data_IF_869767706181
#
_entry.id   IF_869767706181
#
_cell.length_a   1.000
_cell.length_b   1.000
_cell.length_c   1.000
_cell.angle_alpha   90.00
_cell.angle_beta   90.00
_cell.angle_gamma   90.00
#
_symmetry.space_group_name_H-M   'P 1'
#
loop_
_entity.id
_entity.type
_entity.pdbx_description
1 polymer ?
#
# COMPACT_ATOMS: atom_id res chain seq x y z
N UNK A 1 -7.31 21.90 1.69
CA UNK A 1 -6.01 21.97 2.47
C UNK A 1 -6.15 19.97 3.02
N UNK A 2 -4.99 19.37 3.15
CA UNK A 2 -5.47 18.01 3.31
C UNK A 2 -3.95 17.65 4.49
N UNK A 3 -4.62 18.04 5.64
CA UNK A 3 -3.79 16.98 7.27
C UNK A 3 -2.68 17.86 7.13
N UNK A 4 -1.75 17.35 6.76
CA UNK A 4 -0.34 17.19 7.26
C UNK A 4 0.62 17.33 5.68
N UNK A 5 -0.35 17.20 4.71
CA UNK A 5 0.01 17.37 3.59
C UNK A 5 0.79 18.73 3.16
N UNK A 6 -0.69 19.89 3.18
CA UNK A 6 -0.44 20.79 2.52
C UNK A 6 -1.92 21.64 1.77
N UNK A 7 -1.47 22.13 0.73
CA UNK A 7 -2.22 22.72 -0.03
C UNK A 7 -2.43 22.17 -1.95
N UNK A 8 -3.52 21.15 -2.01
CA UNK A 8 -3.01 20.52 -3.23
C UNK A 8 -3.73 21.58 -4.45
N UNK A 9 -2.98 21.98 -5.67
CA UNK A 9 -3.01 22.27 -7.06
C UNK A 9 -3.90 21.51 -8.00
N UNK A 10 -4.86 21.98 -8.62
CA UNK A 10 -5.42 21.05 -9.40
C UNK A 10 -5.73 22.27 -10.37
N UNK A 11 -4.58 22.39 -11.22
CA UNK A 11 -4.68 22.75 -12.37
C UNK A 11 -5.03 22.42 -13.95
N UNK A 12 -4.92 21.42 -14.05
CA UNK A 12 -5.02 20.71 -15.23
C UNK A 12 -6.78 20.81 -15.57
N UNK A 13 -7.09 21.54 -16.89
CA UNK A 13 -8.63 21.80 -17.22
C UNK A 13 -9.44 20.36 -17.74
N UNK A 14 -8.46 19.38 -18.17
CA UNK A 14 -8.69 18.20 -18.64
C UNK A 14 -8.83 17.20 -17.66
N UNK A 15 -8.15 17.06 -16.55
CA UNK A 15 -8.00 16.37 -15.29
C UNK A 15 -8.38 17.29 -14.10
N UNK A 16 -9.50 17.79 -14.02
CA UNK A 16 -10.09 18.86 -13.05
C UNK A 16 -9.64 17.96 -11.49
N UNK A 17 -9.71 16.74 -11.05
CA UNK A 17 -9.27 15.95 -10.04
C UNK A 17 -8.10 15.67 -9.64
N UNK A 18 -7.46 15.38 -10.96
CA UNK A 18 -5.90 15.22 -10.79
C UNK A 18 -5.16 16.34 -10.25
N UNK A 19 -4.57 15.62 -9.00
CA UNK A 19 -3.72 16.69 -8.07
C UNK A 19 -2.20 17.08 -9.25
N UNK A 20 -2.37 18.59 -9.42
CA UNK A 20 -1.00 18.67 -10.41
C UNK A 20 -0.23 19.24 -9.91
N UNK A 21 -0.18 19.85 -8.30
CA UNK A 21 1.15 20.51 -7.84
C UNK A 21 0.57 20.17 -6.02
N UNK A 22 1.59 20.50 -5.29
CA UNK A 22 1.42 20.63 -4.21
C UNK A 22 2.56 21.56 -3.13
N UNK A 23 1.62 22.35 -2.73
CA UNK A 23 2.78 23.43 -2.13
C UNK A 23 2.63 22.70 -0.06
N UNK A 24 3.61 22.06 -0.30
CA UNK A 24 3.85 21.33 1.34
C UNK A 24 4.01 22.23 2.52
N UNK A 25 3.85 21.94 3.81
CA UNK A 25 3.83 22.40 4.85
C UNK A 25 4.89 22.03 5.34
N UNK A 26 5.70 23.01 6.13
CA UNK A 26 7.30 22.88 6.63
C UNK A 26 7.67 21.43 7.32
N UNK A 27 6.51 20.49 7.66
CA UNK A 27 6.84 19.56 8.25
C UNK A 27 6.30 18.30 7.34
N UNK A 28 6.28 18.79 5.94
CA UNK A 28 5.17 17.74 5.11
C UNK A 28 5.72 16.62 4.67
N UNK A 29 5.79 15.48 4.75
CA UNK A 29 6.44 14.26 4.63
C UNK A 29 6.21 14.06 3.16
N UNK A 30 5.86 14.83 2.56
CA UNK A 30 5.98 14.79 0.77
C UNK A 30 7.17 14.58 -0.07
N UNK A 31 6.96 13.23 -0.54
CA UNK A 31 8.19 13.06 -1.64
C UNK A 31 7.81 13.73 -2.92
N UNK A 32 9.61 13.87 -3.37
CA UNK A 32 9.55 14.48 -4.79
C UNK A 32 8.79 13.36 -5.62
N UNK A 33 8.78 13.68 -7.19
CA UNK A 33 7.99 13.34 -8.24
C UNK A 33 8.21 11.46 -8.25
N UNK A 34 7.22 10.70 -8.65
CA UNK A 34 7.28 9.17 -8.70
C UNK A 34 6.89 9.72 -10.24
N UNK A 35 7.99 8.28 -11.00
CA UNK A 35 7.89 8.22 -12.51
C UNK A 35 7.07 6.79 -12.45
N UNK A 36 5.96 6.94 -12.53
CA UNK A 36 4.73 5.28 -12.63
C UNK A 36 4.26 5.55 -14.41
N UNK A 37 4.98 4.19 -14.58
CA UNK A 37 4.75 3.48 -16.03
C UNK A 37 3.27 2.48 -16.11
N UNK A 38 2.38 2.76 -16.81
CA UNK A 38 0.88 1.46 -16.85
C UNK A 38 0.90 0.86 -17.40
N UNK A 39 0.31 -0.51 -17.30
CA UNK A 39 -0.01 -1.60 -18.68
C UNK A 39 -1.29 -0.74 -19.28
N UNK A 40 -1.86 -1.58 -20.98
CA UNK A 40 -3.14 -1.08 -21.18
C UNK A 40 -4.29 -1.35 -20.58
N UNK A 41 -4.29 -2.21 -19.76
CA UNK A 41 -5.30 -1.99 -18.63
C UNK A 41 -5.13 -0.83 -17.45
N UNK A 42 -4.23 -0.38 -17.37
CA UNK A 42 -4.14 1.00 -16.47
C UNK A 42 -3.15 0.53 -14.67
N UNK A 43 -3.11 -0.69 -14.93
CA UNK A 43 -2.21 -0.99 -13.77
C UNK A 43 -0.32 -0.89 -13.51
N UNK A 44 -0.48 -0.37 -12.60
CA UNK A 44 1.15 0.02 -12.37
C UNK A 44 2.19 -1.17 -12.95
N UNK A 45 2.93 -0.99 -13.98
CA UNK A 45 3.65 -1.84 -13.87
C UNK A 45 5.54 -1.59 -13.71
N UNK A 46 5.39 -0.11 -14.15
CA UNK A 46 6.83 0.18 -13.07
C UNK A 46 6.83 1.37 -11.95
N UNK A 47 7.39 1.49 -11.34
CA UNK A 47 7.60 2.82 -10.34
C UNK A 47 9.13 3.18 -9.99
N UNK A 48 9.37 4.33 -10.29
CA UNK A 48 10.46 4.76 -10.10
C UNK A 48 10.67 6.24 -9.18
N UNK A 49 11.73 6.03 -8.12
CA UNK A 49 12.15 7.14 -7.49
C UNK A 49 12.95 7.24 -7.23
N UNK A 50 14.11 8.29 -8.32
CA UNK A 50 15.65 8.44 -7.64
C UNK A 50 16.21 7.31 -8.54
N UNK A 51 16.68 6.40 -7.86
CA UNK A 51 17.88 5.37 -8.20
C UNK A 51 17.02 4.09 -7.56
N UNK A 52 15.95 3.88 -7.19
CA UNK A 52 14.94 3.04 -6.49
C UNK A 52 13.69 2.48 -7.40
N UNK A 53 13.64 1.09 -7.99
CA UNK A 53 12.76 1.07 -9.18
C UNK A 53 12.17 -0.09 -8.56
N UNK A 54 10.48 -0.21 -8.70
CA UNK A 54 9.76 -1.38 -8.83
C UNK A 54 9.06 -1.89 -10.25
N UNK A 55 9.24 -3.32 -10.75
CA UNK A 55 8.71 -4.28 -11.54
C UNK A 55 7.62 -4.74 -10.98
N UNK A 56 6.00 -3.88 -11.67
CA UNK A 56 5.00 -5.25 -11.31
C UNK A 56 4.61 -6.38 -12.59
N UNK A 57 4.44 -7.16 -12.34
CA UNK A 57 3.97 -8.20 -13.62
C UNK A 57 2.43 -8.85 -13.08
N UNK A 58 1.79 -8.95 -14.52
CA UNK A 58 0.54 -9.32 -13.95
C UNK A 58 0.14 -10.62 -14.60
N UNK A 59 -0.86 -11.47 -14.38
CA UNK A 59 -1.44 -12.51 -15.05
C UNK A 59 -1.98 -11.98 -16.43
N UNK A 60 -3.23 -12.57 -17.02
CA UNK A 60 -4.05 -12.20 -17.95
C UNK A 60 -5.26 -12.00 -17.44
N UNK A 61 -5.62 -11.95 -15.99
CA UNK A 61 -6.70 -12.00 -15.29
C UNK A 61 -6.69 -10.13 -14.74
N UNK A 62 -5.44 -9.59 -15.05
CA UNK A 62 -4.70 -8.35 -14.10
C UNK A 62 -4.76 -8.62 -12.63
N UNK A 63 -4.32 -9.99 -12.40
CA UNK A 63 -3.96 -10.25 -10.88
C UNK A 63 -2.46 -9.91 -10.51
N UNK A 64 -1.79 -9.27 -9.89
CA UNK A 64 -0.10 -9.15 -9.32
C UNK A 64 0.08 -10.69 -9.32
N UNK A 65 1.20 -10.70 -9.91
CA UNK A 65 2.15 -12.02 -10.08
C UNK A 65 3.21 -12.32 -8.96
N UNK A 66 3.85 -11.12 -9.89
CA UNK A 66 5.16 -10.74 -9.22
C UNK A 66 5.61 -9.31 -9.00
N UNK A 67 5.92 -8.99 -8.04
CA UNK A 67 7.12 -8.10 -7.87
C UNK A 67 8.59 -7.80 -7.89
N UNK A 68 8.84 -7.00 -7.99
CA UNK A 68 10.69 -6.66 -7.96
C UNK A 68 11.10 -5.53 -7.78
N UNK A 69 11.61 -5.36 -6.57
CA UNK A 69 12.80 -4.46 -5.71
C UNK A 69 13.66 -4.28 -6.48
N UNK A 70 14.46 -3.14 -6.70
CA UNK A 70 15.71 -2.74 -7.23
C UNK A 70 16.49 -1.37 -7.05
N UNK A 71 17.57 -1.45 -6.69
CA UNK A 71 18.10 0.03 -6.34
C UNK A 71 19.28 -0.21 -7.10
N UNK A 72 19.85 1.12 -7.95
CA UNK A 72 20.92 0.86 -9.51
C UNK A 72 21.00 -0.63 -9.95
N UNK A 73 20.04 -0.49 -9.98
CA UNK A 73 19.88 -2.15 -11.06
C UNK A 73 20.49 -3.08 -10.25
N UNK A 74 20.68 -3.44 -8.77
CA UNK A 74 20.93 -4.04 -7.81
C UNK A 74 19.71 -4.55 -7.69
N UNK A 75 19.62 -6.10 -7.74
CA UNK A 75 17.45 -6.71 -6.91
C UNK A 75 18.31 -6.92 -5.37
N UNK A 76 16.69 -6.29 -5.04
CA UNK A 76 16.89 -6.61 -3.21
C UNK A 76 15.74 -7.08 -3.00
N UNK A 77 14.67 -7.44 -3.84
CA UNK A 77 13.82 -8.14 -3.60
C UNK A 77 12.99 -8.48 -4.19
N UNK A 78 12.98 -9.95 -4.96
CA UNK A 78 11.15 -10.70 -5.90
C UNK A 78 10.30 -11.12 -5.29
N UNK A 79 9.24 -10.85 -4.76
CA UNK A 79 8.08 -11.29 -4.56
C UNK A 79 7.54 -11.89 -5.46
N UNK A 80 6.97 -12.69 -5.25
CA UNK A 80 5.80 -13.80 -5.95
C UNK A 80 4.26 -14.04 -5.39
N UNK A 81 3.62 -13.87 -5.93
CA UNK A 81 1.78 -13.63 -5.65
C UNK A 81 1.32 -14.91 -5.83
N UNK A 82 1.06 -16.26 -5.10
CA UNK A 82 0.75 -17.53 -5.72
C UNK A 82 -1.11 -17.90 -5.21
N UNK A 83 -1.82 -17.49 -5.60
CA UNK A 83 -2.99 -17.14 -5.34
C UNK A 83 -3.45 -16.13 -4.46
N UNK A 84 -4.69 -16.14 -3.29
CA UNK A 84 -5.08 -15.26 -2.31
C UNK A 84 -4.64 -14.99 -1.20
N UNK A 85 -3.38 -16.76 -0.81
CA UNK A 85 -3.16 -16.83 0.58
C UNK A 85 -1.37 -17.57 0.77
N UNK A 86 -0.80 -16.98 -0.56
CA UNK A 86 0.44 -16.97 -0.53
C UNK A 86 1.10 -16.65 -1.05
N UNK A 87 2.37 -16.06 -0.16
CA UNK A 87 3.80 -15.11 -0.63
C UNK A 87 4.86 -16.01 -0.34
N UNK A 88 5.49 -15.66 -1.74
CA UNK A 88 7.61 -16.26 -1.68
C UNK A 88 8.22 -14.88 -2.20
N UNK A 89 9.22 -14.72 -0.90
CA UNK A 89 10.13 -13.40 -0.81
C UNK A 89 11.34 -14.04 -1.44
N UNK A 90 11.95 -13.69 -2.38
CA UNK A 90 13.40 -13.76 -2.53
C UNK A 90 14.19 -12.30 -2.66
N UNK A 91 15.33 -12.46 -1.52
CA UNK A 91 16.31 -11.53 -1.52
C UNK A 91 17.72 -12.14 -1.05
N UNK A 92 18.29 -10.85 -0.53
CA UNK A 92 20.06 -11.61 -0.24
C UNK A 92 19.94 -12.78 0.81
N UNK A 93 18.88 -12.50 1.48
CA UNK A 93 18.97 -13.27 2.60
C UNK A 93 18.53 -15.12 2.40
N UNK A 94 17.99 -15.32 1.39
CA UNK A 94 17.05 -16.24 0.52
C UNK A 94 15.56 -16.31 0.68
N UNK A 95 15.41 -17.34 0.57
CA UNK A 95 13.95 -17.58 0.08
C UNK A 95 12.95 -17.26 1.58
N UNK A 96 12.28 -16.68 1.65
CA UNK A 96 10.72 -16.70 2.39
C UNK A 96 9.61 -16.78 2.20
N UNK A 97 8.84 -17.71 3.18
CA UNK A 97 7.28 -18.21 2.41
C UNK A 97 6.54 -17.40 3.65
N UNK A 98 5.50 -17.11 3.43
CA UNK A 98 3.84 -16.58 4.07
C UNK A 98 2.59 -17.59 3.12
N UNK A 99 2.38 -18.25 4.06
CA UNK A 99 1.32 -18.83 4.30
C UNK A 99 0.26 -17.96 4.88
N UNK A 100 -0.99 -17.47 4.39
CA UNK A 100 -2.07 -17.07 4.95
C UNK A 100 -2.88 -18.26 5.56
N UNK A 101 -3.39 -18.35 7.30
CA UNK A 101 -3.99 -19.34 7.41
C UNK A 101 -5.44 -19.13 7.61
N UNK A 102 -6.90 -19.73 7.29
CA UNK A 102 -7.97 -19.42 7.80
C UNK A 102 -8.85 -17.95 6.83
N UNK A 103 -8.11 -17.84 5.59
CA UNK A 103 -8.21 -16.70 4.71
C UNK A 103 -7.24 -16.22 3.93
N UNK A 104 -7.25 -14.86 2.93
CA UNK A 104 -6.78 -14.56 2.11
C UNK A 104 -5.67 -13.37 2.94
N UNK A 105 -5.12 -13.00 1.99
CA UNK A 105 -4.18 -11.82 2.62
C UNK A 105 -4.72 -10.60 3.48
N UNK A 106 -6.17 -10.69 3.52
CA UNK A 106 -7.14 -9.31 3.56
C UNK A 106 -7.38 -9.67 4.97
N UNK A 107 -7.66 -11.24 5.39
CA UNK A 107 -9.12 -11.11 6.47
C UNK A 107 -8.37 -12.36 6.98
N UNK A 108 -7.21 -13.40 6.75
CA UNK A 108 -6.70 -14.49 7.74
C UNK A 108 -6.20 -13.89 9.05
N UNK A 109 -6.55 -14.59 9.92
CA UNK A 109 -6.20 -14.10 11.41
C UNK A 109 -4.88 -14.66 12.10
N UNK A 110 -4.00 -15.77 11.02
CA UNK A 110 -3.09 -15.97 11.20
C UNK A 110 -1.89 -15.94 10.13
N UNK A 111 -0.49 -16.42 9.94
CA UNK A 111 0.77 -16.44 9.00
C UNK A 111 1.77 -17.72 9.45
N UNK A 112 1.94 -18.11 8.45
CA UNK A 112 2.56 -18.87 8.48
C UNK A 112 4.28 -18.79 7.70
N UNK A 113 4.92 -18.28 8.65
CA UNK A 113 6.25 -18.15 7.91
C UNK A 113 7.50 -19.33 8.29
N UNK A 114 7.95 -19.08 6.67
CA UNK A 114 9.01 -20.05 6.50
C UNK A 114 10.50 -19.59 6.01
N UNK A 115 11.45 -19.58 6.56
CA UNK A 115 12.78 -19.20 6.37
C UNK A 115 13.82 -20.61 6.25
N UNK A 116 14.30 -21.31 5.03
CA UNK A 116 15.19 -22.55 4.77
C UNK A 116 14.08 -23.64 6.22
N UNK A 117 14.38 -24.19 6.86
CA UNK A 117 13.89 -24.96 7.70
C UNK A 117 13.25 -24.95 9.08
N UNK A 118 13.43 -23.45 9.25
CA UNK A 118 12.79 -23.07 10.54
C UNK A 118 11.11 -22.35 9.63
N UNK A 119 10.24 -22.59 10.72
CA UNK A 119 8.74 -22.03 10.63
C UNK A 119 8.56 -21.44 12.01
N UNK A 120 7.61 -20.68 11.80
CA UNK A 120 7.12 -19.71 12.69
C UNK A 120 5.27 -19.30 12.05
N UNK A 121 4.64 -19.51 13.24
CA UNK A 121 3.05 -18.83 13.57
C UNK A 121 3.29 -17.58 14.17
N UNK A 122 2.48 -16.74 13.15
CA UNK A 122 2.24 -15.14 13.58
C UNK A 122 0.51 -15.34 13.85
N UNK A 123 0.23 -14.86 14.61
CA UNK A 123 -1.14 -14.15 14.69
C UNK A 123 -1.14 -12.92 14.54
N UNK A 124 -2.27 -12.42 13.20
CA UNK A 124 -2.68 -10.68 12.96
C UNK A 124 -4.17 -10.61 13.79
N UNK A 125 -3.75 -9.33 13.97
CA UNK A 125 -4.76 -8.49 14.71
C UNK A 125 -5.00 -6.89 13.81
N UNK A 126 -6.20 -7.00 13.64
CA UNK A 126 -6.79 -5.94 12.63
C UNK A 126 -7.66 -5.47 13.51
N UNK A 127 -7.60 -3.81 12.74
CA UNK A 127 -9.24 -3.36 13.05
C UNK A 127 -10.29 -3.56 12.18
N UNK A 128 -11.57 -2.50 12.66
CA UNK A 128 -12.30 -2.66 11.84
C UNK A 128 -12.44 -2.54 10.39
N UNK A 129 -11.61 -1.89 9.86
CA UNK A 129 -11.33 -1.46 8.69
C UNK A 129 -10.16 -2.68 7.89
N UNK A 130 -10.01 -3.69 8.53
CA UNK A 130 -8.76 -5.19 8.40
C UNK A 130 -7.59 -4.05 8.34
N UNK A 131 -7.15 -3.36 8.62
CA UNK A 131 -5.48 -2.95 9.22
C UNK A 131 -5.07 -3.82 9.81
N UNK A 132 -3.28 -4.21 10.06
CA UNK A 132 -2.81 -4.44 10.85
C UNK A 132 -2.42 -3.68 11.55
N UNK A 133 -2.83 -3.86 12.97
CA UNK A 133 -2.78 -3.13 13.90
C UNK A 133 -1.35 -4.14 14.69
N UNK A 134 -1.41 -5.28 14.88
CA UNK A 134 -0.30 -6.23 16.04
C UNK A 134 -0.34 -7.31 14.83
N UNK A 135 1.29 -7.62 15.16
CA UNK A 135 1.58 -9.21 14.74
C UNK A 135 2.03 -9.59 16.39
N UNK A 136 1.56 -10.91 16.65
CA UNK A 136 2.01 -11.71 17.88
C UNK A 136 3.09 -12.97 17.72
N UNK A 137 3.38 -13.51 18.37
CA UNK A 137 4.30 -14.90 17.83
C UNK A 137 3.51 -15.91 18.26
N UNK A 138 3.97 -17.41 18.53
CA UNK A 138 3.14 -18.08 18.89
C UNK A 138 3.07 -18.45 20.48
N UNK A 139 4.10 -17.54 21.22
CA UNK A 139 3.96 -17.45 22.66
C UNK A 139 2.72 -16.23 23.40
N UNK A 140 2.02 -15.67 22.13
CA UNK A 140 1.65 -14.23 22.59
C UNK A 140 2.29 -12.87 22.94
N UNK A 141 3.61 -12.71 23.04
CA UNK A 141 4.73 -11.96 22.39
C UNK A 141 3.87 -11.07 21.43
N UNK A 142 3.83 -9.47 21.53
CA UNK A 142 3.52 -9.27 20.36
C UNK A 142 5.38 -8.64 19.76
N UNK A 143 5.10 -8.92 18.17
CA UNK A 143 6.42 -8.87 17.44
C UNK A 143 6.58 -7.47 16.48
N UNK A 144 4.88 -6.68 16.13
CA UNK A 144 5.10 -5.68 15.11
C UNK A 144 4.00 -5.28 15.95
N UNK A 145 3.94 -3.78 16.15
CA UNK A 145 2.75 -3.35 16.33
C UNK A 145 2.62 -1.75 15.71
N UNK A 146 1.49 -1.39 14.83
CA UNK A 146 1.35 -0.43 13.80
C UNK A 146 0.10 0.61 14.59
N UNK A 147 0.41 1.86 13.97
CA UNK A 147 -1.01 3.10 13.74
C UNK A 147 -0.84 3.56 12.56
N UNK A 148 -2.14 3.96 12.15
CA UNK A 148 -2.54 4.53 11.16
C UNK A 148 -3.96 5.86 10.99
N UNK A 149 -3.18 6.64 10.59
CA UNK A 149 -4.48 7.88 10.56
C UNK A 149 -5.43 7.42 9.44
N UNK A 150 -6.50 8.10 9.54
CA UNK A 150 -7.85 7.92 8.98
C UNK A 150 -7.30 7.61 7.46
N UNK A 151 -6.08 8.00 6.87
CA UNK A 151 -5.90 8.01 5.63
C UNK A 151 -4.62 6.90 5.02
N UNK A 152 -4.63 6.12 6.09
CA UNK A 152 -3.59 4.75 6.35
C UNK A 152 -1.71 5.36 6.26
N UNK A 153 -1.71 6.86 6.36
CA UNK A 153 -0.23 7.62 7.11
C UNK A 153 -0.02 6.55 8.29
N UNK A 154 1.14 5.77 8.25
CA UNK A 154 1.74 5.02 9.48
C UNK A 154 2.12 6.20 10.18
N UNK A 155 1.68 6.15 11.58
CA UNK A 155 2.16 6.74 12.45
C UNK A 155 2.94 5.84 13.95
N UNK A 156 4.01 6.68 14.50
CA UNK A 156 4.61 5.71 15.98
C UNK A 156 3.53 5.22 16.64
N UNK A 157 3.00 4.03 17.26
CA UNK A 157 1.96 3.34 17.93
C UNK A 157 2.15 4.51 19.38
N UNK A 158 3.32 4.86 19.89
CA UNK A 158 3.24 5.20 21.11
C UNK A 158 3.02 6.80 21.59
N UNK A 159 3.79 7.34 20.22
CA UNK A 159 3.39 9.10 20.02
C UNK A 159 2.35 9.63 19.65
N UNK A 160 2.00 8.84 18.29
CA UNK A 160 1.06 9.34 17.74
C UNK A 160 1.32 10.11 16.18
N UNK A 161 2.45 10.28 16.51
CA UNK A 161 3.10 11.32 15.45
C UNK A 161 3.58 10.57 13.84
N UNK A 162 3.16 10.97 12.85
CA UNK A 162 3.53 10.31 11.57
C UNK A 162 5.03 10.01 11.19
N UNK A 163 5.39 9.62 11.09
CA UNK A 163 6.45 8.91 10.35
C UNK A 163 6.90 9.69 9.54
N UNK A 164 8.11 10.29 9.04
CA UNK A 164 8.88 11.13 8.02
C UNK A 164 8.95 9.32 7.07
N UNK A 165 9.13 9.88 5.94
CA UNK A 165 9.53 8.57 4.67
C UNK A 165 10.74 8.29 5.25
N UNK A 166 10.84 6.85 4.82
CA UNK A 166 11.78 5.97 4.86
C UNK A 166 11.94 5.74 6.48
N UNK A 167 11.31 6.05 7.76
CA UNK A 167 11.94 6.20 9.24
C UNK A 167 10.63 5.45 9.67
N UNK A 168 9.92 5.00 9.40
CA UNK A 168 8.86 3.85 9.86
C UNK A 168 9.53 2.43 9.71
N UNK A 169 9.00 1.71 10.61
CA UNK A 169 10.20 0.32 10.91
C UNK A 169 9.06 -0.65 9.50
N UNK A 170 10.17 -1.63 9.11
CA UNK A 170 9.68 -2.48 7.98
C UNK A 170 8.85 -3.57 8.37
N UNK A 171 7.57 -3.41 7.60
CA UNK A 171 6.00 -4.22 7.80
C UNK A 171 6.97 -5.62 7.96
N UNK A 172 6.61 -6.79 8.77
CA UNK A 172 6.68 -7.63 8.66
C UNK A 172 6.30 -8.26 7.66
N UNK A 173 4.71 -8.42 7.49
CA UNK A 173 4.46 -9.32 6.37
C UNK A 173 4.14 -7.88 5.12
N UNK A 174 5.22 -6.54 5.01
CA UNK A 174 4.55 -5.59 4.03
C UNK A 174 3.30 -5.45 3.97
N UNK A 175 2.37 -5.92 4.93
CA UNK A 175 0.84 -5.12 4.47
C UNK A 175 0.88 -4.32 5.78
N UNK A 176 0.19 -3.54 6.02
CA UNK A 176 -0.88 -2.59 6.77
C UNK A 176 -2.20 -2.20 6.84
N UNK A 177 -2.52 -0.46 6.43
CA UNK A 177 -3.62 -0.41 6.30
C UNK A 177 -4.36 -0.99 5.51
N UNK A 178 -5.60 -1.02 6.04
CA UNK A 178 -6.72 -2.08 5.44
C UNK A 178 -6.37 -3.23 4.28
N UNK A 179 -5.22 -4.00 5.09
CA UNK A 179 -4.47 -5.32 4.60
C UNK A 179 -3.96 -5.16 3.21
N UNK A 180 -3.81 -4.03 2.90
CA UNK A 180 -3.11 -3.84 1.65
C UNK A 180 -1.55 -3.61 1.95
N UNK A 181 -0.37 -3.71 0.26
CA UNK A 181 0.39 -3.80 0.81
C UNK A 181 1.43 -2.26 0.53
N UNK A 182 2.46 -1.84 1.46
CA UNK A 182 2.71 -0.75 1.52
C UNK A 182 3.95 -1.00 0.48
N UNK A 183 4.25 -0.08 -0.23
CA UNK A 183 5.10 -0.30 -1.13
C UNK A 183 6.32 1.49 -0.34
N UNK A 184 6.64 0.37 0.45
CA UNK A 184 7.21 1.28 1.71
C UNK A 184 8.89 2.72 1.06
N UNK A 185 9.24 1.86 0.03
CA UNK A 185 10.25 2.98 -1.00
C UNK A 185 9.70 3.92 -1.47
N UNK A 186 8.37 3.83 -1.67
CA UNK A 186 7.80 4.99 -2.50
C UNK A 186 6.86 5.47 -1.62
N UNK A 187 6.71 4.92 -0.63
CA UNK A 187 5.42 5.73 0.55
C UNK A 187 4.11 5.56 -0.11
N UNK A 188 3.80 4.77 -0.66
CA UNK A 188 2.24 4.71 -1.44
C UNK A 188 1.68 2.74 -1.17
N UNK A 189 0.46 2.76 -1.00
CA UNK A 189 -0.17 1.72 -1.00
C UNK A 189 -0.40 1.15 -2.51
N UNK A 190 -0.15 0.09 -3.02
CA UNK A 190 -0.88 -0.78 -3.32
C UNK A 190 -2.41 -1.63 -3.17
N UNK A 191 -3.36 -0.74 -3.72
CA UNK A 191 -4.22 -1.13 -3.71
C UNK A 191 -4.75 -1.83 -4.70
N UNK A 192 -4.32 -3.12 -5.26
CA UNK A 192 -4.30 -3.84 -6.57
C UNK A 192 -4.72 -3.40 -7.48
N UNK A 193 -5.66 -2.69 -8.02
CA UNK A 193 -5.73 -1.90 -9.23
C UNK A 193 -5.06 -1.20 -9.53
N UNK A 194 -4.99 -0.08 -8.17
CA UNK A 194 -4.57 1.43 -8.44
C UNK A 194 -3.27 1.91 -7.44
N UNK A 195 -2.45 2.56 -7.41
CA UNK A 195 -1.57 3.02 -6.08
C UNK A 195 -2.43 4.43 -5.47
N UNK A 196 -2.40 4.11 -4.33
CA UNK A 196 -2.95 4.69 -3.02
C UNK A 196 -1.52 5.99 -2.26
N UNK A 197 -1.49 7.25 -2.69
CA UNK A 197 -0.87 8.03 -1.45
C UNK A 197 -1.60 8.09 0.13
N UNK A 198 -1.12 7.53 0.59
CA UNK A 198 -1.48 8.05 2.32
C UNK A 198 -1.52 9.77 2.46
N UNK A 199 -0.15 10.25 2.18
CA UNK A 199 -0.29 11.71 2.67
C UNK A 199 -1.13 12.35 1.85
N UNK A 200 -1.25 12.18 0.67
CA UNK A 200 -2.51 13.09 -0.38
C UNK A 200 -4.05 12.37 0.10
N UNK A 201 -3.91 10.94 0.51
CA UNK A 201 -4.92 10.53 0.74
C UNK A 201 -5.73 10.58 -0.37
N UNK A 202 -5.39 9.63 -1.30
CA UNK A 202 -6.22 10.30 -3.33
C UNK A 202 -5.35 8.98 -3.83
N UNK A 203 -5.63 8.16 -4.60
CA UNK A 203 -5.45 7.46 -5.95
C UNK A 203 -4.50 8.09 -6.75
N UNK A 204 -3.45 7.66 -7.63
CA UNK A 204 -2.51 8.50 -7.94
C UNK A 204 -2.90 8.32 -9.73
N UNK A 205 -4.11 7.25 -9.66
CA UNK A 205 -5.23 7.24 -11.14
C UNK A 205 -6.58 7.25 -10.80
N UNK A 206 -7.05 7.67 -12.22
CA UNK A 206 -8.44 7.81 -12.39
C UNK A 206 -9.35 6.30 -12.00
N UNK A 207 -10.25 6.57 -11.16
CA UNK A 207 -10.97 4.85 -11.31
C UNK A 207 -11.46 5.05 -13.11
N UNK A 208 -11.63 3.84 -13.00
CA UNK A 208 -11.94 3.62 -14.70
C UNK A 208 -13.37 3.53 -14.68
N UNK A 209 -14.38 3.49 -13.62
CA UNK A 209 -15.71 3.62 -13.35
C UNK A 209 -15.79 4.82 -12.77
N UNK A 210 -17.25 5.23 -13.30
CA UNK A 210 -18.11 6.41 -12.07
C UNK A 210 -18.88 5.31 -10.98
N UNK A 211 -18.63 5.29 -10.11
CA UNK A 211 -19.41 4.18 -9.50
C UNK A 211 -20.49 4.48 -8.96
N UNK A 212 -21.40 5.92 -8.83
CA UNK A 212 -22.64 6.38 -8.32
C UNK A 212 -22.76 7.40 -9.33
N UNK A 213 -23.52 7.47 -10.39
CA UNK A 213 -24.15 8.54 -11.18
C UNK A 213 -24.69 9.84 -10.45
N UNK A 214 -25.44 9.36 -9.45
CA UNK A 214 -26.22 10.54 -9.07
C UNK A 214 -25.90 10.95 -7.39
N UNK A 215 -24.70 10.53 -7.26
CA UNK A 215 -23.39 11.24 -6.08
C UNK A 215 -22.28 11.94 -6.73
N UNK A 216 -22.35 13.13 -6.32
CA UNK A 216 -21.70 14.00 -6.70
C UNK A 216 -19.96 13.99 -6.05
N UNK A 217 -19.96 12.83 -5.60
CA UNK A 217 -18.59 12.75 -4.74
C UNK A 217 -18.01 11.60 -5.68
N UNK A 218 -18.87 10.65 -6.34
CA UNK A 218 -18.44 9.60 -7.35
C UNK A 218 -17.79 10.35 -8.50
N UNK A 219 -17.79 10.96 -8.76
CA UNK A 219 -17.49 12.14 -9.93
C UNK A 219 -15.96 12.57 -9.96
N UNK A 220 -14.85 12.15 -8.56
CA UNK A 220 -14.29 12.70 -8.29
C UNK A 220 -13.26 11.41 -8.21
N UNK A 221 -12.69 10.96 -9.53
CA UNK A 221 -12.63 9.20 -9.72
C UNK A 221 -10.78 8.90 -9.18
N UNK A 222 -10.38 9.89 -8.22
CA UNK A 222 -8.94 10.23 -7.57
C UNK A 222 -9.62 9.72 -6.48
N UNK A 223 -10.58 10.00 -5.82
CA UNK A 223 -10.21 9.89 -4.07
C UNK A 223 -11.11 8.65 -4.05
N UNK A 224 -10.28 8.44 -2.28
CA UNK A 224 -10.85 7.01 -2.00
C UNK A 224 -12.00 7.00 -1.11
N UNK A 225 -12.22 5.96 -1.31
CA UNK A 225 -13.56 5.35 -0.31
C UNK A 225 -14.82 7.03 -0.72
N UNK A 226 -15.06 7.89 -1.31
CA UNK A 226 -15.36 8.83 -1.62
C UNK A 226 -15.74 9.90 -0.19
N UNK A 227 -14.16 9.82 -0.30
CA UNK A 227 -13.55 11.10 1.20
C UNK A 227 -14.17 10.53 2.76
N UNK A 228 -14.74 9.20 2.34
CA UNK A 228 -15.25 8.53 4.17
C UNK A 228 -14.61 7.51 4.43
N UNK A 229 -13.01 7.48 4.54
CA UNK A 229 -12.01 6.76 4.70
C UNK A 229 -12.32 5.98 6.14
N UNK A 230 -12.97 6.13 6.99
CA UNK A 230 -13.62 5.59 8.07
C UNK A 230 -14.91 4.74 8.06
N UNK A 231 -15.57 4.72 7.12
CA UNK A 231 -17.21 4.22 7.01
C UNK A 231 -16.78 3.28 5.58
N UNK A 232 -15.82 2.91 4.64
CA UNK A 232 -15.81 2.73 4.04
C UNK A 232 -14.49 1.83 3.47
N UNK A 233 -13.99 0.87 3.06
CA UNK A 233 -12.65 0.18 2.30
C UNK A 233 -12.79 -0.21 0.86
N UNK A 234 -12.27 -0.08 0.36
CA UNK A 234 -11.95 -0.35 -1.31
C UNK A 234 -10.99 -1.59 -0.98
N UNK A 235 -11.38 -2.56 -1.43
CA UNK A 235 -10.78 -3.95 -1.50
C UNK A 235 -10.08 -4.18 -2.50
N UNK A 236 -10.13 -3.72 -3.56
CA UNK A 236 -9.66 -4.17 -4.72
C UNK A 236 -9.18 -3.26 -5.74
N UNK A 237 -9.27 -1.72 -5.00
CA UNK A 237 -8.00 -0.63 -5.99
C UNK A 237 -9.53 -0.16 -6.83
N UNK A 238 -10.56 -0.44 -6.80
CA UNK A 238 -11.74 0.03 -8.31
C UNK A 238 -12.83 0.32 -7.20
N UNK A 239 -12.75 0.95 -6.44
CA UNK A 239 -14.40 1.60 -5.36
C UNK A 239 -13.89 3.43 -5.23
#
# INVERSE_FOLDING_TARGET
QKGNAGELMYTNPNHPYAVTGLTPLAESPVKSHLDIVYTAAERPSIITHGIQKAVLTYNANHDRIRMQYSDNSRNLLTRYYLGDNYELDVDSTGVHERLYLGGGYYDASAVLMKKGDISSVYFIHRDYLGSVLQIADAQGNIVEENNFDAWGCRRNPSTLKAYTIGAAPKLLLGRGYTGHEHLEMFGVINMNARLYDPVLGRFLTPDPYVQMLDFTQAFNRYSYCMNSPLCYVDENGEF
#
